data_IF_183993452086
#
_entry.id   IF_183993452086
#
_cell.length_a   1.000
_cell.length_b   1.000
_cell.length_c   1.000
_cell.angle_alpha   90.00
_cell.angle_beta   90.00
_cell.angle_gamma   90.00
#
_symmetry.space_group_name_H-M   'P 1'
#
loop_
_entity.id
_entity.type
_entity.pdbx_description
1 polymer ?
#
# COMPACT_ATOMS: atom_id res chain seq x y z
N UNK A 1 -7.19 7.01 12.57
CA UNK A 1 -7.39 5.74 12.99
C UNK A 1 -5.90 5.21 11.65
N UNK A 2 -4.66 4.60 12.16
CA UNK A 2 -3.79 4.29 10.85
C UNK A 2 -2.57 4.25 11.47
N UNK A 3 -2.23 4.21 12.58
CA UNK A 3 -0.79 3.91 12.99
C UNK A 3 0.00 2.35 13.15
N UNK A 4 -0.08 1.66 13.97
CA UNK A 4 0.12 0.63 14.50
C UNK A 4 -0.35 -0.50 14.19
N UNK A 5 -1.61 0.32 14.21
CA UNK A 5 -2.72 -0.96 13.97
C UNK A 5 -2.85 -1.50 12.40
N UNK A 6 -2.45 -0.42 11.37
CA UNK A 6 -2.58 -1.03 10.06
C UNK A 6 -0.95 -1.90 9.56
N UNK A 7 0.21 -1.61 10.77
CA UNK A 7 1.10 -2.56 10.30
C UNK A 7 0.73 -3.57 11.04
N UNK A 8 -0.21 -3.91 12.15
CA UNK A 8 -0.75 -5.26 12.49
C UNK A 8 -1.34 -6.14 11.30
N UNK A 9 -2.31 -5.60 10.60
CA UNK A 9 -3.20 -6.03 9.31
C UNK A 9 -2.14 -6.44 8.74
N UNK A 10 -0.84 -6.03 8.07
CA UNK A 10 -0.26 -6.24 7.42
C UNK A 10 0.72 -7.24 7.89
N UNK A 11 1.26 -7.73 9.09
CA UNK A 11 1.58 -8.62 9.66
C UNK A 11 0.61 -9.84 9.91
N UNK A 12 -0.26 -9.71 10.14
CA UNK A 12 -0.97 -11.23 9.99
C UNK A 12 -1.48 -11.03 8.47
N UNK A 13 -1.66 -10.28 7.83
CA UNK A 13 -1.96 -10.47 6.22
C UNK A 13 -0.21 -11.42 5.73
N UNK A 14 0.44 -11.08 5.89
CA UNK A 14 2.05 -11.97 5.50
C UNK A 14 1.81 -13.24 6.36
N UNK A 15 1.53 -13.20 7.58
CA UNK A 15 0.79 -14.80 7.94
C UNK A 15 0.29 -15.43 7.18
N UNK A 16 -0.32 -15.23 6.74
CA UNK A 16 -1.75 -16.00 6.18
C UNK A 16 -1.26 -15.94 4.44
N UNK A 17 -0.65 -15.56 4.41
CA UNK A 17 -0.13 -15.16 2.77
C UNK A 17 1.40 -16.72 2.72
N UNK A 18 2.09 -16.53 3.97
CA UNK A 18 2.83 -17.84 4.10
C UNK A 18 2.42 -19.08 4.52
N UNK A 19 1.05 -19.07 5.06
CA UNK A 19 0.19 -20.51 5.28
C UNK A 19 -0.45 -21.05 3.63
N UNK A 20 -0.63 -20.61 3.13
CA UNK A 20 -0.87 -20.41 1.36
C UNK A 20 0.70 -20.71 0.62
N UNK A 21 1.43 -20.13 1.10
CA UNK A 21 2.57 -20.74 0.33
C UNK A 21 2.96 -22.48 0.67
N UNK A 22 3.00 -22.63 1.67
CA UNK A 22 2.87 -23.89 2.31
C UNK A 22 2.03 -24.60 1.92
N UNK A 23 0.59 -24.55 2.09
CA UNK A 23 -0.64 -24.98 1.65
C UNK A 23 -0.59 -26.02 -0.12
N UNK A 24 0.05 -24.92 -1.09
CA UNK A 24 -0.32 -24.55 -2.49
C UNK A 24 1.76 -25.02 -2.88
N UNK A 25 2.41 -25.12 -2.34
CA UNK A 25 3.87 -25.75 -2.11
C UNK A 25 4.24 -25.08 -3.63
N UNK A 26 4.00 -23.32 -3.13
CA UNK A 26 4.34 -22.47 -4.29
C UNK A 26 5.98 -21.97 -3.59
N UNK A 27 6.81 -21.85 -4.84
CA UNK A 27 8.29 -21.61 -4.80
C UNK A 27 8.67 -19.99 -3.48
N UNK A 28 7.45 -19.39 -3.78
CA UNK A 28 7.56 -17.89 -3.68
C UNK A 28 6.50 -17.43 -3.13
N UNK A 29 6.48 -16.79 -2.18
CA UNK A 29 4.87 -15.88 -1.12
C UNK A 29 4.33 -15.19 -2.04
N UNK A 30 3.04 -15.58 -2.86
CA UNK A 30 2.04 -15.45 -3.45
C UNK A 30 1.90 -13.78 -3.05
N UNK A 31 1.17 -13.06 -4.14
CA UNK A 31 1.04 -11.86 -4.42
C UNK A 31 -0.71 -11.84 -3.23
N UNK A 32 -1.35 -10.80 -2.30
CA UNK A 32 -2.17 -11.02 -2.32
C UNK A 32 -3.49 -10.64 -3.20
N UNK A 33 -3.34 -9.60 -4.27
CA UNK A 33 -4.01 -9.29 -5.41
C UNK A 33 -4.37 -10.79 -6.41
N UNK A 34 -3.63 -11.59 -6.02
CA UNK A 34 -3.47 -12.77 -6.67
C UNK A 34 -4.92 -14.11 -6.37
N UNK A 35 -5.00 -13.59 -4.71
CA UNK A 35 -6.07 -14.16 -4.22
C UNK A 35 -7.61 -13.88 -3.63
N UNK A 36 -6.87 -12.20 -3.87
CA UNK A 36 -8.45 -11.65 -3.43
C UNK A 36 -9.03 -10.88 -4.01
N UNK A 37 -9.87 -11.13 -4.59
CA UNK A 37 -11.16 -10.76 -6.00
C UNK A 37 -11.17 -8.77 -5.14
N UNK A 38 -11.09 -8.53 -4.16
CA UNK A 38 -11.29 -6.96 -3.72
C UNK A 38 -10.84 -7.12 -2.68
N UNK A 39 -9.70 -6.00 -2.42
CA UNK A 39 -8.95 -5.75 -1.83
C UNK A 39 -9.59 -4.17 -1.25
N UNK A 40 -9.82 -3.59 -0.10
CA UNK A 40 -10.72 -2.26 0.16
C UNK A 40 -10.29 -1.91 1.86
N UNK A 41 -10.57 -0.71 1.84
CA UNK A 41 -10.23 -0.09 3.47
C UNK A 41 -10.05 1.57 3.39
N UNK A 42 -10.72 1.72 4.73
CA UNK A 42 -10.62 3.49 4.98
C UNK A 42 -9.63 3.90 5.65
N UNK A 43 -9.16 5.30 5.51
CA UNK A 43 -7.97 5.80 6.20
C UNK A 43 -6.70 5.02 5.93
N UNK A 44 -6.23 4.58 6.92
CA UNK A 44 -4.36 3.82 6.04
C UNK A 44 -4.91 1.94 5.50
N UNK A 45 -6.53 1.76 5.86
CA UNK A 45 -6.67 0.79 5.15
C UNK A 45 -6.56 0.88 3.65
N UNK A 46 -7.08 1.86 3.30
CA UNK A 46 -7.49 2.81 1.92
C UNK A 46 -5.59 2.52 1.32
N UNK A 47 -4.43 3.07 2.34
CA UNK A 47 -3.66 3.02 1.44
C UNK A 47 -2.91 1.68 1.59
N UNK A 48 -2.92 0.78 2.38
CA UNK A 48 -2.89 -0.30 2.38
C UNK A 48 -3.62 -1.55 1.02
N UNK A 49 -4.71 -0.97 1.07
CA UNK A 49 -5.63 -1.44 -0.63
C UNK A 49 -4.68 -0.78 -1.65
N UNK A 50 -4.60 0.07 -1.73
CA UNK A 50 -3.33 0.65 -2.62
C UNK A 50 -2.42 0.25 -2.60
N UNK A 51 -1.65 -0.10 -1.84
CA UNK A 51 -0.38 -0.88 -2.01
C UNK A 51 -0.52 -2.17 -2.64
N UNK A 52 -1.41 -2.89 -1.58
CA UNK A 52 -1.55 -4.51 -2.15
C UNK A 52 -2.56 -4.72 -3.45
N UNK A 53 -3.61 -4.06 -3.50
CA UNK A 53 -4.33 -4.02 -4.72
C UNK A 53 -3.85 -3.62 -6.17
N UNK A 54 -4.14 -2.18 -6.28
CA UNK A 54 -3.33 -1.63 -7.37
C UNK A 54 -2.20 -1.25 -7.66
N UNK A 55 -1.36 -1.70 -6.81
CA UNK A 55 0.22 -1.70 -7.11
C UNK A 55 0.46 -2.60 -7.11
N UNK A 56 -0.04 -3.65 -6.75
CA UNK A 56 0.20 -5.06 -6.72
C UNK A 56 1.57 -4.98 -5.47
N UNK A 57 2.05 -4.47 -4.77
CA UNK A 57 3.20 -4.76 -3.89
C UNK A 57 3.31 -6.34 -3.39
N UNK A 58 4.23 -6.80 -3.24
CA UNK A 58 5.08 -7.82 -2.37
C UNK A 58 4.28 -7.48 -0.93
N UNK A 59 3.89 -8.46 -0.10
CA UNK A 59 3.43 -8.33 1.36
C UNK A 59 4.61 -7.43 2.22
N UNK A 60 5.80 -7.67 1.92
CA UNK A 60 7.14 -7.55 2.46
C UNK A 60 7.44 -6.12 2.30
N UNK A 61 7.20 -5.71 1.01
CA UNK A 61 7.78 -4.74 0.62
C UNK A 61 6.48 -3.39 0.87
N UNK A 62 5.29 -4.00 0.63
CA UNK A 62 4.37 -2.93 1.59
C UNK A 62 4.00 -2.55 3.33
N UNK A 63 4.83 -3.89 3.56
CA UNK A 63 5.24 -3.52 5.17
C UNK A 63 6.05 -2.00 5.34
N UNK A 64 7.32 -2.66 4.49
CA UNK A 64 8.30 -1.52 4.59
C UNK A 64 7.78 -0.17 4.25
N UNK A 65 7.35 -0.32 3.28
CA UNK A 65 6.30 1.04 2.47
C UNK A 65 5.85 1.96 3.66
N UNK A 66 4.69 0.84 3.89
CA UNK A 66 4.03 1.53 5.01
C UNK A 66 4.59 2.09 6.13
N UNK A 67 5.55 1.50 7.17
CA UNK A 67 6.20 1.81 7.86
C UNK A 67 6.73 3.29 7.58
N UNK A 68 7.84 3.25 6.30
CA UNK A 68 8.10 4.56 5.59
C UNK A 68 7.66 5.56 5.71
N UNK A 69 6.22 5.32 5.18
CA UNK A 69 5.41 6.34 4.65
C UNK A 69 4.57 6.96 6.21
N UNK A 70 4.12 6.03 7.20
CA UNK A 70 3.36 6.62 8.23
C UNK A 70 4.79 7.50 8.90
N UNK A 71 5.88 7.12 8.99
CA UNK A 71 6.98 8.03 9.73
C UNK A 71 6.72 9.29 8.98
N UNK A 72 6.84 9.12 7.60
CA UNK A 72 6.99 10.61 6.96
C UNK A 72 5.57 10.93 7.10
N UNK A 73 4.84 10.53 7.26
CA UNK A 73 3.45 11.54 7.41
C UNK A 73 2.75 11.84 8.26
N UNK A 74 3.35 10.87 9.54
CA UNK A 74 2.48 11.22 10.66
C UNK A 74 3.72 11.33 12.21
N UNK A 75 4.76 11.47 11.61
CA UNK A 75 6.05 11.91 12.81
C UNK A 75 5.67 13.21 13.16
N UNK A 76 5.53 13.20 14.98
CA UNK A 76 5.50 14.63 14.93
C UNK A 76 6.24 15.71 15.45
N UNK A 77 7.25 15.97 14.18
CA UNK A 77 7.93 17.13 14.12
C UNK A 77 7.01 18.49 14.55
N UNK A 78 7.33 19.55 16.26
CA UNK A 78 6.72 19.54 16.74
C UNK A 78 6.56 21.22 15.52
N UNK A 79 6.12 21.66 14.51
CA UNK A 79 5.52 23.07 14.43
C UNK A 79 4.68 23.33 14.20
N UNK A 80 4.76 24.47 14.67
CA UNK A 80 3.53 25.16 15.20
C UNK A 80 2.23 25.70 14.34
N UNK A 81 1.07 25.59 14.85
CA UNK A 81 -0.08 26.42 14.67
C UNK A 81 -0.27 26.70 12.78
N UNK A 82 0.40 25.87 11.76
CA UNK A 82 0.56 26.41 10.52
C UNK A 82 0.08 24.80 9.75
N UNK A 83 -0.54 24.06 9.88
CA UNK A 83 0.02 22.65 10.09
C UNK A 83 -1.23 21.73 8.93
N UNK A 84 -2.26 22.38 8.45
CA UNK A 84 -3.08 21.15 7.44
C UNK A 84 -2.40 21.05 5.87
N UNK A 85 -2.68 22.26 5.50
CA UNK A 85 -1.52 22.27 3.70
C UNK A 85 -0.27 21.68 3.78
N UNK A 86 0.55 22.01 4.86
CA UNK A 86 1.90 20.90 4.78
C UNK A 86 1.82 19.40 5.03
N UNK A 87 1.06 19.12 5.44
CA UNK A 87 0.51 17.76 5.48
C UNK A 87 0.00 17.08 4.26
N UNK A 88 -1.43 17.91 3.43
CA UNK A 88 -1.57 17.52 2.35
C UNK A 88 -0.41 17.28 1.35
N UNK A 89 0.84 18.30 1.52
CA UNK A 89 1.91 18.25 0.10
C UNK A 89 2.55 16.97 0.47
N UNK A 90 2.97 16.46 1.92
CA UNK A 90 3.97 15.36 2.49
C UNK A 90 3.44 14.05 2.14
N UNK A 91 2.00 13.98 2.14
CA UNK A 91 0.96 13.08 1.62
C UNK A 91 1.38 12.67 0.11
N UNK A 92 0.98 13.70 -0.28
CA UNK A 92 0.73 13.53 -1.99
C UNK A 92 2.30 13.12 -2.39
N UNK A 93 3.64 13.97 -1.43
CA UNK A 93 5.16 13.63 -1.91
C UNK A 93 5.44 12.21 -1.74
N UNK A 94 4.83 11.76 -0.21
CA UNK A 94 5.12 10.43 -0.13
C UNK A 94 4.27 9.24 -0.77
N UNK A 95 3.26 9.29 -1.57
CA UNK A 95 2.56 8.58 -2.68
C UNK A 95 2.70 8.94 -3.70
N UNK A 96 3.54 9.83 -3.98
CA UNK A 96 4.03 9.86 -5.67
C UNK A 96 5.93 9.30 -5.74
N UNK A 97 6.56 8.91 -4.14
CA UNK A 97 7.37 8.16 -4.12
C UNK A 97 7.15 6.84 -4.02
N UNK A 98 5.90 6.45 -3.64
CA UNK A 98 5.24 5.03 -3.41
C UNK A 98 4.97 4.49 -4.84
N UNK A 99 3.95 5.30 -5.70
CA UNK A 99 3.86 4.70 -6.99
C UNK A 99 5.44 4.69 -7.61
N UNK A 100 6.26 5.77 -7.17
CA UNK A 100 7.17 5.31 -8.73
C UNK A 100 8.29 3.86 -7.68
N UNK A 101 8.21 3.74 -6.47
CA UNK A 101 8.36 2.52 -5.91
C UNK A 101 8.31 1.12 -6.27
N UNK A 102 7.14 1.17 -6.55
CA UNK A 102 6.15 0.29 -7.22
C UNK A 102 6.10 0.05 -8.97
N UNK A 103 7.49 0.96 -9.31
CA UNK A 103 7.26 0.87 -10.82
C UNK A 103 6.54 1.55 -11.59
N UNK A 104 5.85 2.20 -11.39
CA UNK A 104 4.66 3.04 -12.02
C UNK A 104 5.24 4.32 -12.32
N UNK A 105 4.82 5.20 -13.37
CA UNK A 105 4.76 6.45 -13.26
C UNK A 105 3.98 7.32 -12.45
N UNK A 106 4.30 8.62 -12.00
CA UNK A 106 3.71 9.30 -11.14
C UNK A 106 2.10 9.40 -11.30
N UNK A 107 1.94 9.67 -12.40
CA UNK A 107 0.61 9.95 -13.38
C UNK A 107 -0.33 8.95 -13.61
N UNK A 108 0.07 7.80 -13.34
CA UNK A 108 -0.44 6.19 -13.30
C UNK A 108 -2.32 6.52 -12.70
N UNK A 109 -3.09 5.91 -13.52
CA UNK A 109 -4.25 6.31 -13.49
C UNK A 109 -4.63 5.55 -12.54
N UNK A 110 -5.61 5.34 -11.26
CA UNK A 110 -5.93 4.56 -10.52
C UNK A 110 -6.74 3.16 -11.65
N UNK A 111 -7.39 3.42 -12.36
CA UNK A 111 -7.98 2.54 -13.47
C UNK A 111 -6.98 2.34 -14.06
N UNK A 112 -7.14 1.63 -14.78
CA UNK A 112 -6.27 1.10 -16.19
C UNK A 112 -7.17 1.70 -17.46
N UNK A 113 -6.83 1.97 -18.72
CA UNK A 113 -7.70 1.96 -20.00
C UNK A 113 -7.56 0.34 -19.85
N UNK A 114 -8.95 0.21 -20.06
CA UNK A 114 -9.46 -1.08 -20.03
C UNK A 114 -9.16 -1.72 -21.57
N UNK A 115 -8.03 -1.87 -22.04
CA UNK A 115 -7.98 -2.66 -23.58
C UNK A 115 -8.69 -3.80 -24.11
N UNK A 116 -9.99 -3.42 -23.64
CA UNK A 116 -10.92 -5.04 -23.84
C UNK A 116 -11.89 -4.57 -24.68
N UNK A 117 -11.41 -3.73 -25.64
CA UNK A 117 -12.25 -3.68 -27.15
C UNK A 117 -11.75 -3.72 -27.89
N UNK A 118 -11.09 -4.65 -28.38
CA UNK A 118 -10.22 -4.93 -29.96
C UNK A 118 -10.58 -6.78 -30.00
N UNK A 119 -11.46 -7.23 -30.05
CA UNK A 119 -11.73 -8.40 -31.12
C UNK A 119 -12.84 -7.80 -31.94
#
# INVERSE_FOLDING_TARGET
DGGIRGLSELVILKEIMARIKILEDLPTLPLPCNYFDLIGGVGTGGLIALMLGRLKMPIDTAIKEYVNFTERVFSKKKFGRTTNVYRANVFEAATKTLIETAGYPVDSLMRGQDTSQSL
#
